data_IF_817355634710
#
_entry.id   IF_817355634710
#
_cell.length_a   1.000
_cell.length_b   1.000
_cell.length_c   1.000
_cell.angle_alpha   90.00
_cell.angle_beta   90.00
_cell.angle_gamma   90.00
#
_symmetry.space_group_name_H-M   'P 1'
#
loop_
_entity.id
_entity.type
_entity.pdbx_description
1 polymer ?
#
# COMPACT_ATOMS: atom_id res chain seq x y z
N UNK A 1 3.66 -8.09 -31.02
CA UNK A 1 2.61 -7.33 -30.03
C UNK A 1 3.53 -7.26 -28.81
N UNK A 2 3.40 -6.47 -28.08
CA UNK A 2 3.83 -5.93 -27.08
C UNK A 2 3.45 -6.74 -25.84
N UNK A 3 4.60 -7.74 -25.19
CA UNK A 3 4.49 -8.23 -24.23
C UNK A 3 4.95 -7.69 -22.96
N UNK A 4 4.93 -6.76 -22.99
CA UNK A 4 5.88 -6.33 -21.74
C UNK A 4 4.62 -6.37 -20.13
N UNK A 5 3.39 -6.99 -20.46
CA UNK A 5 2.47 -7.07 -19.60
C UNK A 5 2.49 -8.70 -18.96
N UNK A 6 3.90 -9.49 -19.03
CA UNK A 6 3.57 -10.51 -18.73
C UNK A 6 3.74 -10.49 -16.95
N UNK A 7 4.19 -9.35 -16.16
CA UNK A 7 3.63 -9.26 -14.72
C UNK A 7 1.96 -9.70 -14.31
N UNK A 8 2.25 -10.64 -13.24
CA UNK A 8 1.07 -10.76 -12.20
C UNK A 8 1.13 -9.62 -11.48
N UNK A 9 -0.05 -8.48 -11.55
CA UNK A 9 0.07 -7.82 -10.36
C UNK A 9 -0.75 -8.61 -9.03
N UNK A 10 -0.39 -8.35 -7.96
CA UNK A 10 -1.08 -8.67 -6.88
C UNK A 10 -1.24 -7.17 -5.80
N UNK A 11 -2.19 -6.84 -5.26
CA UNK A 11 -2.85 -5.84 -4.40
C UNK A 11 -2.30 -6.53 -3.05
N UNK A 12 -1.81 -5.95 -2.10
CA UNK A 12 -1.85 -6.86 -0.89
C UNK A 12 -2.26 -5.60 0.20
N UNK A 13 -3.04 -5.53 1.07
CA UNK A 13 -3.38 -4.66 1.92
C UNK A 13 -3.01 -5.02 3.44
N UNK A 14 -3.52 -4.21 4.03
CA UNK A 14 -3.56 -3.72 5.52
C UNK A 14 -3.91 -3.16 6.27
N UNK A 15 -4.52 -3.53 7.30
CA UNK A 15 -5.46 -2.31 8.35
C UNK A 15 -4.48 -2.25 9.52
N UNK A 16 -4.64 -0.86 10.20
CA UNK A 16 -3.97 -1.02 11.62
C UNK A 16 -4.60 0.26 12.42
N UNK A 17 -3.82 0.75 12.91
CA UNK A 17 -4.39 2.02 13.35
C UNK A 17 -3.42 3.34 13.82
N UNK A 18 -3.31 4.11 12.98
CA UNK A 18 -2.83 5.51 13.46
C UNK A 18 -1.78 5.16 12.18
N UNK A 19 -0.69 4.57 11.87
CA UNK A 19 -0.16 3.92 11.12
C UNK A 19 -0.03 2.56 10.44
N UNK A 20 0.41 2.40 9.51
CA UNK A 20 0.51 0.90 8.68
C UNK A 20 1.33 1.07 7.72
N UNK A 21 1.90 -0.60 7.85
CA UNK A 21 3.16 -0.71 6.46
C UNK A 21 2.70 -2.06 5.99
N UNK A 22 2.58 -2.62 4.83
CA UNK A 22 2.52 -3.50 4.10
C UNK A 22 3.45 -3.93 2.81
N UNK A 23 4.27 -5.23 3.10
CA UNK A 23 5.33 -5.37 2.30
C UNK A 23 4.64 -6.01 0.99
N UNK A 24 5.39 -6.08 -0.25
CA UNK A 24 5.66 -7.06 -0.89
C UNK A 24 6.63 -8.35 -1.09
N UNK A 25 6.20 -9.56 -1.16
CA UNK A 25 6.98 -10.55 -1.13
C UNK A 25 8.62 -10.07 -1.64
N UNK A 26 9.45 -11.22 -1.58
CA UNK A 26 10.86 -10.94 -1.82
C UNK A 26 10.51 -11.28 -3.47
N UNK A 27 9.99 -12.23 -4.07
CA UNK A 27 10.07 -12.03 -5.42
C UNK A 27 8.80 -11.22 -6.02
N UNK A 28 8.59 -10.14 -5.79
CA UNK A 28 7.76 -9.19 -5.88
C UNK A 28 8.52 -7.59 -5.66
N UNK A 29 7.87 -6.97 -6.60
CA UNK A 29 8.24 -5.92 -6.33
C UNK A 29 7.35 -4.72 -6.59
N UNK A 30 7.53 -3.10 -5.83
CA UNK A 30 6.44 -2.40 -5.37
C UNK A 30 6.40 -1.95 -6.60
N UNK A 31 4.63 -1.92 -7.05
CA UNK A 31 4.81 -0.57 -8.45
C UNK A 31 4.05 0.63 -7.88
N UNK A 32 3.29 0.59 -6.83
CA UNK A 32 2.46 1.43 -6.37
C UNK A 32 1.68 0.95 -4.90
N UNK A 33 1.51 2.24 -4.72
CA UNK A 33 -0.24 1.64 -3.56
C UNK A 33 -0.74 3.20 -3.10
N UNK A 34 -1.20 2.94 -1.75
CA UNK A 34 -2.07 4.20 -1.49
C UNK A 34 -2.53 3.71 0.15
N UNK A 35 -3.41 4.82 0.43
CA UNK A 35 -3.63 4.19 2.09
C UNK A 35 -5.45 5.11 1.92
N UNK A 36 -5.79 4.77 3.27
CA UNK A 36 -7.42 4.98 3.28
C UNK A 36 -7.22 5.10 4.56
N UNK A 37 -7.77 6.24 5.58
CA UNK A 37 -8.31 6.30 6.84
C UNK A 37 -9.59 5.92 7.11
N UNK A 38 -10.12 5.78 7.89
CA UNK A 38 -11.40 4.91 8.50
C UNK A 38 -12.72 5.99 7.78
N UNK A 39 -13.41 5.36 7.07
CA UNK A 39 -14.56 6.18 6.52
C UNK A 39 -15.36 6.95 7.64
N UNK A 40 -15.56 8.10 7.27
CA UNK A 40 -16.20 8.66 8.22
C UNK A 40 -15.41 9.96 8.86
N UNK A 41 -14.18 9.11 9.24
CA UNK A 41 -13.35 10.40 9.61
C UNK A 41 -13.27 11.66 8.87
N UNK A 42 -13.29 12.94 9.84
CA UNK A 42 -12.06 13.99 8.78
C UNK A 42 -10.98 14.14 8.56
N UNK A 43 -10.35 13.03 9.31
CA UNK A 43 -8.98 12.80 9.31
C UNK A 43 -8.04 13.14 7.95
N UNK A 44 -7.47 13.21 7.59
CA UNK A 44 -6.71 13.34 6.06
C UNK A 44 -5.11 12.07 6.81
N UNK A 45 -4.44 12.06 5.33
CA UNK A 45 -3.68 10.74 5.82
C UNK A 45 -2.64 11.95 5.91
N UNK A 46 -1.72 11.36 7.05
CA UNK A 46 -0.76 12.68 7.56
C UNK A 46 0.56 12.50 6.24
N UNK A 47 0.61 11.15 6.59
CA UNK A 47 1.42 10.60 5.07
C UNK A 47 1.16 9.94 4.55
N UNK A 48 1.82 9.47 2.98
CA UNK A 48 1.66 8.06 2.63
C UNK A 48 2.50 8.35 1.17
N UNK A 49 4.02 6.99 1.50
CA UNK A 49 5.32 6.90 0.78
C UNK A 49 5.50 5.31 0.84
N UNK A 50 6.55 5.26 -0.58
CA UNK A 50 7.02 3.89 -0.11
C UNK A 50 8.00 3.80 0.72
N UNK A 51 8.05 2.66 1.57
CA UNK A 51 8.59 2.34 2.61
C UNK A 51 9.54 0.90 2.60
N UNK A 52 10.83 1.17 1.48
CA UNK A 52 11.48 -0.74 1.15
C UNK A 52 10.88 -0.81 -0.04
N UNK A 53 10.50 -2.13 0.23
CA UNK A 53 9.76 -2.96 -0.90
C UNK A 53 8.16 -2.83 -0.64
N UNK A 54 7.56 -2.01 -0.14
CA UNK A 54 6.04 -2.03 0.51
C UNK A 54 5.94 -0.48 0.34
N UNK A 55 4.53 -0.15 1.28
CA UNK A 55 3.51 0.98 1.33
C UNK A 55 3.17 1.53 2.45
N UNK A 56 3.57 2.50 3.06
CA UNK A 56 3.39 2.81 4.50
C UNK A 56 2.60 4.35 4.33
N UNK A 57 1.67 4.46 5.38
CA UNK A 57 1.36 5.79 5.26
C UNK A 57 0.49 5.69 7.02
N UNK A 58 -0.12 7.14 7.64
CA UNK A 58 -0.58 7.13 8.45
C UNK A 58 -1.44 8.23 8.65
N UNK A 59 -2.84 8.11 9.77
CA UNK A 59 -4.06 8.57 9.72
C UNK A 59 -4.04 8.89 11.12
N UNK A 60 -3.61 10.31 11.30
CA UNK A 60 -3.92 10.10 13.03
C UNK A 60 -4.83 9.95 13.81
N UNK A 61 -4.62 9.21 15.15
CA UNK A 61 -5.50 9.07 16.66
C UNK A 61 -6.76 8.25 15.04
N UNK A 62 -6.49 7.45 14.18
CA UNK A 62 -7.88 6.20 13.46
C UNK A 62 -7.40 5.35 12.95
N UNK A 63 -8.14 4.51 12.61
CA UNK A 63 -7.94 3.08 12.07
C UNK A 63 -7.31 3.81 10.73
N UNK A 64 -6.60 2.89 9.63
CA UNK A 64 -6.08 2.83 8.43
C UNK A 64 -6.08 1.64 7.57
N UNK A 65 -6.17 1.81 6.17
CA UNK A 65 -6.02 0.82 5.48
C UNK A 65 -4.91 0.98 4.71
N UNK A 66 -3.79 0.24 4.21
CA UNK A 66 -2.81 0.60 3.33
C UNK A 66 -2.61 -0.47 2.28
N UNK A 67 -2.46 -0.02 1.39
CA UNK A 67 -2.63 -1.02 -0.03
C UNK A 67 -0.76 -1.30 -1.17
N UNK A 68 -0.71 -1.71 -1.03
CA UNK A 68 0.61 -2.22 -2.08
C UNK A 68 -0.01 -2.88 -3.34
N UNK A 69 0.37 -2.56 -4.10
CA UNK A 69 0.46 -2.99 -5.67
C UNK A 69 1.94 -3.81 -6.33
N UNK A 70 1.91 -4.93 -5.93
CA UNK A 70 3.15 -5.30 -6.19
C UNK A 70 3.21 -6.18 -7.51
N UNK A 71 4.21 -6.57 -8.09
CA UNK A 71 4.17 -7.32 -9.72
C UNK A 71 4.92 -8.57 -8.92
N UNK A 72 4.77 -9.23 -9.64
CA UNK A 72 5.34 -10.58 -9.34
C UNK A 72 6.80 -10.92 -11.14
N UNK A 73 7.47 -11.32 -10.83
CA UNK A 73 8.90 -11.83 -11.59
C UNK A 73 7.99 -12.89 -12.62
#
# INVERSE_FOLDING_TARGET
SWQGSRFKTVTRSSTGYESMVVNCNSNEQLTGGGAQCNPGSKERLKWSNPAGNGWAAACPGQGITVFAICAIY
#
